data_IF_013988675187
#
_entry.id   IF_013988675187
#
_cell.length_a   1.000
_cell.length_b   1.000
_cell.length_c   1.000
_cell.angle_alpha   90.00
_cell.angle_beta   90.00
_cell.angle_gamma   90.00
#
_symmetry.space_group_name_H-M   'P 1'
#
loop_
_entity.id
_entity.type
_entity.pdbx_description
1 polymer ?
#
# COMPACT_ATOMS: atom_id res chain seq x y z
N UNK A 1 -6.98 16.64 3.38
CA UNK A 1 -5.68 17.08 2.60
C UNK A 1 -4.80 15.74 2.50
N UNK A 2 -4.75 15.15 1.41
CA UNK A 2 -4.05 13.58 1.43
C UNK A 2 -2.64 14.18 0.99
N UNK A 3 -1.56 13.59 2.44
CA UNK A 3 0.07 13.50 2.29
C UNK A 3 0.21 12.55 1.93
N UNK A 4 0.95 12.64 0.05
CA UNK A 4 2.09 11.64 -0.01
C UNK A 4 3.42 11.87 -0.16
N UNK A 5 4.20 11.11 0.56
CA UNK A 5 5.66 11.82 0.79
C UNK A 5 6.72 10.57 0.61
N UNK A 6 7.26 10.65 0.81
CA UNK A 6 8.40 9.86 1.41
C UNK A 6 9.76 10.29 2.52
N UNK A 7 9.23 9.59 3.61
CA UNK A 7 9.91 9.83 4.84
C UNK A 7 10.09 7.99 5.52
N UNK A 8 10.32 8.64 6.95
CA UNK A 8 10.62 7.53 7.93
C UNK A 8 9.57 6.99 8.04
N UNK A 9 8.55 7.15 7.82
CA UNK A 9 7.50 6.72 8.53
C UNK A 9 7.01 5.66 7.21
N UNK A 10 6.86 6.10 5.68
CA UNK A 10 6.67 5.05 4.65
C UNK A 10 7.60 3.89 4.48
N UNK A 11 9.30 4.42 5.22
CA UNK A 11 9.83 3.33 4.88
C UNK A 11 9.52 1.67 6.28
N UNK A 12 9.26 2.57 7.45
CA UNK A 12 8.88 1.97 8.23
C UNK A 12 7.60 1.30 7.97
N UNK A 13 6.56 1.18 7.43
CA UNK A 13 5.48 0.60 6.89
C UNK A 13 5.83 -0.37 5.29
N UNK A 14 6.52 0.16 4.76
CA UNK A 14 7.21 -0.67 4.25
C UNK A 14 7.57 -2.04 4.54
N UNK A 15 9.07 -1.59 5.40
CA UNK A 15 9.49 -2.75 6.25
C UNK A 15 8.63 -3.60 6.83
N UNK A 16 7.71 -3.26 7.54
CA UNK A 16 6.37 -3.67 8.25
C UNK A 16 6.04 -5.03 7.54
N UNK A 17 5.93 -4.59 6.37
CA UNK A 17 4.60 -5.55 5.02
C UNK A 17 5.75 -5.90 4.60
N UNK A 18 7.11 -5.71 4.45
CA UNK A 18 7.90 -6.80 3.64
C UNK A 18 8.72 -7.76 5.09
N UNK A 19 8.55 -7.56 6.44
CA UNK A 19 8.56 -8.66 7.29
C UNK A 19 7.69 -9.25 7.76
N UNK A 20 6.28 -8.90 7.62
CA UNK A 20 5.14 -9.66 8.30
C UNK A 20 4.92 -11.03 6.89
N UNK A 21 5.40 -10.25 5.42
CA UNK A 21 5.28 -11.32 4.60
C UNK A 21 5.91 -12.13 4.62
N UNK A 22 6.99 -11.89 4.76
CA UNK A 22 8.44 -12.75 4.85
C UNK A 22 7.84 -13.83 6.34
N UNK A 23 7.08 -13.58 7.26
CA UNK A 23 6.56 -14.50 8.64
C UNK A 23 5.18 -15.47 8.38
N UNK A 24 4.57 -14.77 7.23
CA UNK A 24 3.48 -15.54 6.75
C UNK A 24 3.74 -16.36 5.66
N UNK A 25 4.45 -15.81 4.93
CA UNK A 25 5.22 -16.80 3.97
C UNK A 25 5.82 -18.18 4.66
N UNK A 26 7.10 -18.03 5.19
CA UNK A 26 7.48 -19.27 6.11
C UNK A 26 7.09 -19.85 6.83
N UNK A 27 6.26 -19.50 7.67
CA UNK A 27 5.29 -19.76 8.02
C UNK A 27 4.38 -20.96 7.84
N UNK A 28 4.13 -20.48 6.55
CA UNK A 28 3.10 -21.29 6.07
C UNK A 28 1.09 -20.80 6.32
N UNK A 29 1.66 -19.93 6.88
CA UNK A 29 0.13 -19.38 7.42
C UNK A 29 -0.86 -18.79 6.47
N UNK A 30 -2.26 -18.75 6.71
CA UNK A 30 -3.08 -18.32 5.97
C UNK A 30 -2.93 -16.23 5.87
N UNK A 31 -2.76 -16.52 4.51
CA UNK A 31 -1.88 -14.67 4.50
C UNK A 31 -3.59 -13.78 4.48
N UNK A 32 -4.35 -12.91 5.09
CA UNK A 32 -5.19 -12.30 5.05
C UNK A 32 -5.69 -11.81 3.79
N UNK A 33 -3.97 -11.15 3.09
CA UNK A 33 -4.53 -10.67 1.43
C UNK A 33 -4.46 -11.79 0.27
N UNK A 34 -5.29 -11.52 -0.58
CA UNK A 34 -4.73 -12.04 -1.90
C UNK A 34 -3.67 -12.20 -2.32
N UNK A 35 -3.78 -13.23 -2.30
CA UNK A 35 -2.02 -13.91 -3.19
C UNK A 35 -2.30 -14.16 -4.50
N UNK A 36 -3.20 -13.80 -4.93
CA UNK A 36 -3.28 -14.41 -6.48
C UNK A 36 -3.75 -12.66 -7.29
N UNK A 37 -2.81 -12.86 -8.87
CA UNK A 37 -2.90 -11.88 -9.47
C UNK A 37 -4.22 -10.93 -9.77
N UNK A 38 -4.84 -11.16 -9.50
CA UNK A 38 -6.27 -10.40 -9.46
C UNK A 38 -6.49 -9.56 -8.62
N UNK A 39 -5.96 -10.21 -7.13
CA UNK A 39 -6.29 -9.40 -6.05
C UNK A 39 -4.93 -8.64 -5.73
N UNK A 40 -3.87 -9.01 -6.36
CA UNK A 40 -2.75 -7.82 -5.73
C UNK A 40 -3.03 -6.57 -6.85
N UNK A 41 -3.45 -6.66 -8.16
CA UNK A 41 -4.00 -5.73 -8.76
C UNK A 41 -5.43 -4.68 -8.56
N UNK A 42 -6.46 -5.15 -7.71
CA UNK A 42 -7.76 -5.09 -6.99
C UNK A 42 -7.17 -3.91 -6.27
N UNK A 43 -5.86 -4.51 -5.34
CA UNK A 43 -5.26 -3.40 -4.15
C UNK A 43 -4.60 -2.18 -4.92
N UNK A 44 -4.77 -2.65 -6.11
CA UNK A 44 -2.93 -1.60 -6.58
C UNK A 44 -4.02 -0.41 -7.78
N UNK A 45 -5.07 -0.67 -8.23
CA UNK A 45 -5.99 -0.42 -8.88
C UNK A 45 -6.62 0.24 -7.89
N UNK A 46 -7.22 0.16 -6.51
CA UNK A 46 -7.70 0.72 -5.83
C UNK A 46 -7.12 2.05 -5.04
N UNK A 47 -5.75 1.77 -4.90
CA UNK A 47 -5.01 2.70 -4.48
C UNK A 47 -4.62 3.86 -5.92
N UNK A 48 -4.64 3.68 -7.19
CA UNK A 48 -4.53 4.45 -8.11
C UNK A 48 -5.96 5.28 -7.70
N UNK A 49 -6.86 4.84 -8.07
CA UNK A 49 -8.32 5.04 -8.46
C UNK A 49 -8.57 6.11 -7.29
N UNK A 50 -7.73 5.77 -5.84
CA UNK A 50 -7.35 7.09 -4.79
C UNK A 50 -7.04 7.63 -4.87
N UNK A 51 -6.01 8.14 -5.46
CA UNK A 51 -4.74 9.30 -5.89
C UNK A 51 -5.77 10.01 -6.74
N UNK A 52 -6.00 9.12 -7.90
CA UNK A 52 -6.92 10.04 -9.00
C UNK A 52 -8.08 10.60 -8.38
N UNK A 53 -9.24 9.99 -7.56
CA UNK A 53 -9.67 10.91 -6.92
C UNK A 53 -9.60 12.45 -5.69
N UNK A 54 -8.19 11.91 -5.33
CA UNK A 54 -7.88 12.67 -4.20
C UNK A 54 -7.22 14.17 -4.96
N UNK A 55 -6.25 13.65 -6.20
CA UNK A 55 -5.88 14.79 -7.81
C UNK A 55 -7.48 15.84 -7.74
N UNK A 56 -8.00 15.23 -8.50
CA UNK A 56 -9.81 15.75 -8.93
C UNK A 56 -10.37 16.43 -8.29
N UNK A 57 -10.00 16.13 -6.70
CA UNK A 57 -10.60 17.08 -5.35
C UNK A 57 -9.85 18.45 -5.14
N UNK A 58 -8.58 18.56 -5.60
CA UNK A 58 -7.12 18.98 -5.02
C UNK A 58 -7.09 18.80 -3.80
N UNK A 59 -7.16 17.81 -3.36
CA UNK A 59 -6.69 17.28 -2.11
C UNK A 59 -5.22 17.06 -1.68
N UNK A 60 -4.65 16.31 -2.60
CA UNK A 60 -3.19 15.93 -3.27
C UNK A 60 -1.70 16.93 -2.56
N UNK A 61 -1.99 16.56 -1.90
CA UNK A 61 -0.54 17.10 -1.06
C UNK A 61 1.17 16.38 -1.31
N UNK A 62 1.88 16.63 -1.96
CA UNK A 62 3.01 16.01 -2.36
C UNK A 62 4.00 16.56 -1.20
N UNK A 63 4.26 15.85 0.35
CA UNK A 63 5.51 16.25 1.15
C UNK A 63 6.77 15.45 0.48
N UNK A 64 7.69 16.37 0.94
CA UNK A 64 9.03 15.73 0.36
C UNK A 64 10.05 15.14 1.27
#
# INVERSE_FOLDING_TARGET
>A
MVEIGFGSVELQVALVGLVTGLIYTTARAPIPAPNVLGGILAIIGTFIGFIAVSALRGQLTLAT
#
